data_IF_651717118144
#
_entry.id   IF_651717118144
#
_cell.length_a   1.000
_cell.length_b   1.000
_cell.length_c   1.000
_cell.angle_alpha   90.00
_cell.angle_beta   90.00
_cell.angle_gamma   90.00
#
_symmetry.space_group_name_H-M   'P 1'
#
loop_
_entity.id
_entity.type
_entity.pdbx_description
1 polymer ?
#
# COMPACT_ATOMS: atom_id res chain seq x y z
N UNK A 1 4.29 -2.27 -2.28
CA UNK A 1 3.14 -1.13 -2.31
C UNK A 1 3.15 -0.86 -1.18
N UNK A 2 1.53 -0.15 -0.68
CA UNK A 2 1.09 0.00 0.73
C UNK A 2 -0.14 -0.34 0.59
N UNK A 3 -1.33 -0.10 1.47
CA UNK A 3 -2.40 -0.69 2.06
C UNK A 3 -3.36 -0.73 0.94
N UNK A 4 -3.82 0.81 0.03
CA UNK A 4 -5.04 1.12 -0.47
C UNK A 4 -4.70 0.14 -1.78
N UNK A 5 -3.19 0.13 -2.75
CA UNK A 5 -3.01 -0.80 -3.98
C UNK A 5 -2.75 -2.05 -3.50
N UNK A 6 -3.05 -3.20 -2.42
CA UNK A 6 -3.02 -4.33 -1.68
C UNK A 6 -4.67 -4.93 -2.03
N UNK A 7 -5.11 -3.95 -1.27
CA UNK A 7 -6.67 -4.15 -1.26
C UNK A 7 -7.07 -3.83 -2.52
N UNK A 8 -6.86 -3.04 -3.50
CA UNK A 8 -7.79 -2.97 -4.99
C UNK A 8 -7.06 -3.73 -5.98
N UNK A 9 -5.73 -4.14 -6.00
CA UNK A 9 -5.25 -5.22 -6.57
C UNK A 9 -6.06 -6.54 -6.26
N UNK A 10 -6.32 -6.63 -4.76
CA UNK A 10 -6.72 -7.82 -4.03
C UNK A 10 -8.26 -8.04 -4.78
N UNK A 11 -9.04 -7.06 -5.10
CA UNK A 11 -10.08 -6.95 -5.11
C UNK A 11 -10.54 -7.37 -6.78
N UNK A 12 -9.60 -6.79 -7.34
CA UNK A 12 -9.05 -6.93 -9.14
C UNK A 12 -8.66 -8.38 -9.33
N UNK A 13 -8.09 -9.42 -8.41
CA UNK A 13 -7.61 -10.47 -8.65
C UNK A 13 -8.87 -11.27 -7.72
N UNK A 14 -9.55 -10.98 -7.25
CA UNK A 14 -10.62 -11.60 -6.41
C UNK A 14 -9.88 -12.44 -5.19
N UNK A 15 -9.18 -11.91 -4.20
CA UNK A 15 -7.95 -12.58 -3.39
C UNK A 15 -9.08 -11.57 -2.12
N UNK A 16 -8.68 -12.74 -0.82
CA UNK A 16 -8.82 -12.18 0.27
C UNK A 16 -8.56 -10.55 1.04
N UNK A 17 -9.15 -9.59 0.61
CA UNK A 17 -8.93 -8.13 1.21
C UNK A 17 -8.43 -8.36 2.68
N UNK A 18 -8.62 -9.11 3.73
CA UNK A 18 -8.27 -9.62 4.91
C UNK A 18 -6.57 -10.24 5.27
N UNK A 19 -6.13 -10.81 3.71
CA UNK A 19 -5.23 -11.68 3.77
C UNK A 19 -4.45 -10.28 3.85
N UNK A 20 -4.79 -10.21 2.34
CA UNK A 20 -3.82 -8.51 1.45
C UNK A 20 -3.30 -7.68 2.58
N UNK A 21 -4.29 -7.22 3.79
CA UNK A 21 -3.75 -5.97 4.01
C UNK A 21 -3.71 -6.70 6.13
N UNK A 22 -3.53 -7.75 6.17
CA UNK A 22 -2.74 -8.67 7.27
C UNK A 22 -1.29 -9.08 7.17
N UNK A 23 -1.32 -9.09 5.42
CA UNK A 23 0.19 -9.76 5.00
C UNK A 23 1.36 -9.47 6.20
N UNK A 24 1.64 -7.89 6.21
CA UNK A 24 2.96 -7.02 7.16
C UNK A 24 2.67 -7.70 8.61
N UNK A 25 1.79 -8.13 8.98
CA UNK A 25 1.49 -8.51 10.49
C UNK A 25 1.68 -10.07 10.93
N UNK A 26 2.22 -10.97 9.50
CA UNK A 26 2.30 -12.11 9.32
C UNK A 26 3.17 -12.38 8.86
N UNK A 27 4.36 -13.04 10.08
CA UNK A 27 5.88 -13.58 10.10
C UNK A 27 5.53 -14.81 8.67
N UNK A 28 6.05 -15.41 8.49
CA UNK A 28 6.94 -17.20 8.07
C UNK A 28 5.52 -17.53 7.43
N UNK A 29 5.48 -18.73 7.75
CA UNK A 29 4.33 -19.55 6.94
C UNK A 29 3.15 -19.22 7.44
N UNK A 30 2.15 -18.67 6.81
CA UNK A 30 0.59 -18.47 8.08
C UNK A 30 -0.24 -19.84 7.44
N UNK A 31 0.49 -20.81 7.16
CA UNK A 31 -0.61 -21.88 6.93
C UNK A 31 -0.43 -22.65 8.38
N UNK A 32 -2.49 -23.23 8.74
CA UNK A 32 -2.71 -23.52 9.84
C UNK A 32 -2.78 -22.70 10.90
N UNK A 33 -2.86 -21.37 10.87
CA UNK A 33 -3.07 -20.28 11.41
C UNK A 33 -4.37 -19.61 11.09
N UNK A 34 -4.39 -19.62 9.53
CA UNK A 34 -5.52 -18.93 9.27
C UNK A 34 -6.43 -19.94 8.17
N UNK A 35 -7.69 -19.53 7.49
CA UNK A 35 -8.19 -19.93 6.58
C UNK A 35 -7.51 -19.82 5.10
N UNK A 36 -7.69 -21.34 4.09
CA UNK A 36 -6.48 -21.06 3.50
C UNK A 36 -6.80 -19.65 2.47
N UNK A 37 -7.98 -19.11 2.34
CA UNK A 37 -8.05 -17.61 1.72
C UNK A 37 -7.61 -16.56 2.24
N UNK A 38 -7.55 -16.51 3.59
CA UNK A 38 -6.46 -15.72 3.80
C UNK A 38 -5.13 -15.65 3.76
N UNK A 39 -4.91 -16.98 3.54
CA UNK A 39 -3.11 -17.45 3.50
C UNK A 39 -2.99 -16.96 2.12
N UNK A 40 -4.01 -17.75 1.03
CA UNK A 40 -3.63 -17.27 -0.31
C UNK A 40 -3.43 -15.54 -0.50
N UNK A 41 -4.49 -14.56 0.47
CA UNK A 41 -4.10 -13.52 0.19
C UNK A 41 -3.04 -12.76 0.91
N UNK A 42 -2.69 -13.32 1.71
CA UNK A 42 -0.90 -13.07 2.75
C UNK A 42 0.23 -13.27 1.44
N UNK A 43 -0.25 -14.55 0.81
CA UNK A 43 0.94 -14.72 -0.12
C UNK A 43 0.83 -13.68 -1.43
N UNK A 44 -0.57 -13.58 -2.24
CA UNK A 44 -0.62 -12.86 -2.81
C UNK A 44 -0.11 -11.17 -2.70
N UNK A 45 -0.19 -10.50 -1.17
CA UNK A 45 0.39 -9.42 -1.37
C UNK A 45 2.13 -9.32 -1.31
N UNK A 46 2.75 -10.20 -0.76
CA UNK A 46 4.09 -11.05 -1.14
C UNK A 46 4.71 -11.13 -2.41
N UNK A 47 3.72 -11.61 -3.05
CA UNK A 47 4.09 -11.85 -4.22
C UNK A 47 4.30 -9.92 -5.38
N UNK A 48 2.95 -9.37 -5.06
CA UNK A 48 2.75 -8.08 -5.14
C UNK A 48 4.00 -7.28 -4.97
N UNK A 49 4.57 -7.44 -3.62
CA UNK A 49 5.64 -6.82 -2.93
C UNK A 49 7.17 -6.90 -3.83
N UNK A 50 7.17 -8.41 -4.20
CA UNK A 50 8.23 -9.12 -4.89
C UNK A 50 8.52 -8.28 -6.06
N UNK A 51 7.05 -8.70 -6.69
CA UNK A 51 7.29 -8.12 -7.90
C UNK A 51 7.83 -6.43 -8.41
N UNK A 52 6.86 -5.59 -7.94
CA UNK A 52 6.74 -3.82 -7.48
C UNK A 52 8.33 -3.85 -7.71
N UNK A 53 9.07 -4.70 -6.43
CA UNK A 53 10.25 -4.47 -5.94
C UNK A 53 11.15 -4.55 -7.03
N UNK A 54 10.83 -5.63 -7.46
CA UNK A 54 12.14 -5.51 -8.84
C UNK A 54 11.37 -5.25 -10.13
N UNK A 55 11.03 -4.24 -10.48
CA UNK A 55 10.48 -3.53 -11.49
C UNK A 55 11.51 -2.79 -11.66
N UNK A 56 12.04 -2.42 -13.32
CA UNK A 56 12.91 -1.52 -13.76
C UNK A 56 12.80 0.14 -12.99
N UNK A 57 11.04 0.27 -13.06
CA UNK A 57 10.46 1.17 -13.21
C UNK A 57 10.50 1.55 -11.32
N UNK A 58 10.76 1.11 -10.79
CA UNK A 58 10.84 1.00 -9.58
C UNK A 58 11.58 1.06 -8.90
N UNK A 59 13.06 0.80 -9.41
CA UNK A 59 14.39 0.81 -9.58
C UNK A 59 14.87 2.30 -9.96
N UNK A 60 14.47 2.51 -10.98
CA UNK A 60 14.72 4.45 -11.04
C UNK A 60 14.04 5.20 -10.57
N UNK A 61 12.54 4.93 -9.61
CA UNK A 61 12.25 5.82 -8.93
C UNK A 61 12.74 6.40 -7.94
N UNK A 62 13.88 5.22 -6.99
CA UNK A 62 14.91 5.15 -5.72
C UNK A 62 15.66 6.21 -6.26
N UNK A 63 16.38 6.15 -7.65
CA UNK A 63 17.10 6.97 -7.84
C UNK A 63 17.29 8.83 -7.65
N UNK A 64 15.89 9.30 -7.84
CA UNK A 64 15.02 10.63 -7.40
C UNK A 64 15.51 10.72 -6.19
N UNK A 65 15.48 9.51 -4.96
CA UNK A 65 15.72 10.05 -3.56
C UNK A 65 17.38 10.48 -3.93
N UNK A 66 17.23 11.42 -2.69
CA UNK A 66 18.89 12.24 -2.33
C UNK A 66 19.64 11.09 -1.40
N UNK A 67 20.91 11.18 -1.69
CA UNK A 67 21.92 10.17 -0.57
C UNK A 67 21.53 9.69 0.87
N UNK A 68 20.91 10.96 1.56
CA UNK A 68 20.63 11.18 2.67
C UNK A 68 19.36 9.95 2.89
N UNK A 69 18.19 9.87 2.03
CA UNK A 69 17.03 9.44 1.80
C UNK A 69 16.99 8.43 1.31
N UNK A 70 17.91 8.01 -0.07
CA UNK A 70 18.06 6.48 -0.38
C UNK A 70 17.71 5.68 0.14
N UNK A 71 18.31 4.90 1.51
CA UNK A 71 17.89 3.85 2.27
C UNK A 71 16.50 3.82 2.52
N UNK A 72 15.59 4.75 2.61
CA UNK A 72 13.85 4.77 2.79
C UNK A 72 13.22 4.96 1.59
N UNK A 73 13.91 5.31 0.37
CA UNK A 73 13.11 5.24 -0.96
C UNK A 73 12.34 4.31 -1.14
N UNK A 74 12.17 3.05 -0.86
CA UNK A 74 11.27 1.80 -0.64
C UNK A 74 10.41 1.98 -0.09
N UNK A 75 10.19 2.55 0.72
CA UNK A 75 9.34 2.47 2.48
C UNK A 75 8.30 3.73 1.66
N UNK A 76 9.12 4.62 1.38
CA UNK A 76 8.45 6.21 1.26
C UNK A 76 7.89 6.08 -0.66
N UNK A 77 8.24 5.36 -1.50
CA UNK A 77 7.89 4.68 -2.48
C UNK A 77 6.53 3.87 -2.40
N UNK A 78 6.42 3.26 -1.67
CA UNK A 78 5.19 2.18 -1.37
C UNK A 78 3.70 3.12 -0.46
N UNK A 79 4.44 4.36 0.03
CA UNK A 79 3.08 5.13 0.38
C UNK A 79 2.78 5.99 -0.24
N UNK A 80 3.44 6.53 -1.41
CA UNK A 80 3.55 7.70 -2.34
C UNK A 80 2.93 6.96 -3.75
N UNK A 81 3.01 5.56 -3.95
CA UNK A 81 1.83 4.61 -4.64
C UNK A 81 0.47 4.43 -4.27
N UNK A 82 0.41 4.53 -3.33
CA UNK A 82 -1.06 4.80 -2.55
C UNK A 82 -1.44 6.09 -2.22
N UNK A 83 -0.77 6.94 -3.06
CA UNK A 83 -0.96 8.72 -3.11
C UNK A 83 -1.49 8.79 -4.51
N UNK A 84 -0.84 8.42 -5.30
CA UNK A 84 -1.08 8.71 -6.39
C UNK A 84 -2.35 7.72 -6.96
N UNK A 85 -2.85 6.52 -6.63
CA UNK A 85 -3.41 5.50 -6.52
C UNK A 85 -5.13 6.21 -6.03
N UNK A 86 -5.02 6.76 -4.91
CA UNK A 86 -6.04 7.22 -4.12
C UNK A 86 -6.31 8.75 -5.18
N UNK A 87 -5.42 9.52 -5.35
CA UNK A 87 -5.34 10.94 -6.23
C UNK A 87 -5.96 10.72 -7.72
N UNK A 88 -5.96 9.76 -7.98
CA UNK A 88 -6.62 9.27 -9.49
C UNK A 88 -7.24 7.96 -9.46
N UNK A 89 -8.04 7.59 -8.40
CA UNK A 89 -9.23 6.88 -8.59
C UNK A 89 -10.01 6.22 -9.04
N UNK A 90 -10.77 8.13 -9.55
CA UNK A 90 -12.20 8.09 -10.32
C UNK A 90 -11.25 7.68 -12.37
N UNK A 91 -10.11 7.38 -12.57
CA UNK A 91 -9.28 6.89 -13.49
C UNK A 91 -9.07 5.75 -13.46
N UNK A 92 -8.86 4.61 -12.33
CA UNK A 92 -8.22 3.57 -12.53
C UNK A 92 -9.64 2.57 -11.95
N UNK A 93 -10.72 3.35 -11.42
CA UNK A 93 -11.72 2.75 -11.17
C UNK A 93 -12.63 3.12 -11.43
N UNK A 94 -13.17 3.10 -11.92
CA UNK A 94 -14.60 4.13 -12.65
C UNK A 94 -15.55 3.47 -12.54
N UNK A 95 -16.86 4.42 -11.50
CA UNK A 95 -17.70 3.68 -11.53
C UNK A 95 -17.97 2.97 -9.89
N UNK A 96 -16.41 3.50 -9.26
CA UNK A 96 -16.81 2.80 -7.83
C UNK A 96 -16.25 4.26 -7.28
N UNK A 97 -16.28 4.98 -6.12
CA UNK A 97 -15.97 6.03 -5.49
C UNK A 97 -14.91 5.29 -4.66
N UNK A 98 -14.14 5.79 -4.10
CA UNK A 98 -13.08 6.03 -3.20
C UNK A 98 -13.19 5.33 -1.73
N UNK A 99 -14.48 6.47 -1.09
CA UNK A 99 -15.19 5.72 -0.03
C UNK A 99 -15.86 4.56 0.15
N UNK A 100 -17.21 4.38 -1.02
CA UNK A 100 -17.71 3.12 -1.15
C UNK A 100 -17.12 1.53 -1.08
N UNK A 101 -15.61 1.94 -2.05
CA UNK A 101 -14.59 0.99 -1.55
C UNK A 101 -14.05 0.72 -0.38
N UNK A 102 -13.53 1.53 -0.56
CA UNK A 102 -12.89 1.93 1.36
C UNK A 102 -14.13 1.10 2.39
N UNK A 103 -15.12 1.47 2.64
CA UNK A 103 -16.02 1.25 3.21
C UNK A 103 -16.31 -0.25 3.15
N UNK A 104 -16.52 -0.79 2.06
CA UNK A 104 -16.26 -1.94 1.45
C UNK A 104 -15.62 -3.37 1.73
N UNK A 105 -14.22 -2.79 1.87
CA UNK A 105 -13.00 -3.15 2.00
C UNK A 105 -13.41 -3.01 4.40
N UNK A 106 -13.89 -2.20 4.49
CA UNK A 106 -13.88 -2.27 5.98
C UNK A 106 -14.85 -3.36 6.57
N UNK A 107 -16.01 -3.21 5.71
CA UNK A 107 -17.27 -4.61 6.40
C UNK A 107 -16.40 -5.97 6.17
N UNK A 108 -15.33 -6.38 4.74
CA UNK A 108 -15.10 -7.33 5.10
C UNK A 108 -13.69 -7.81 5.75
N UNK A 109 -13.43 -7.06 6.37
CA UNK A 109 -12.34 -7.07 7.72
C UNK A 109 -12.77 -7.10 8.69
N UNK A 110 -13.69 -5.91 9.50
CA UNK A 110 -14.07 -5.96 10.83
C UNK A 110 -14.32 -6.72 11.29
N UNK A 111 -15.71 -7.81 10.72
CA UNK A 111 -16.20 -9.28 11.17
C UNK A 111 -14.73 -9.89 11.59
N UNK A 112 -13.48 -10.12 11.12
CA UNK A 112 -12.78 -10.83 11.63
C UNK A 112 -11.51 -10.17 12.49
N UNK A 113 -11.42 -9.01 12.63
CA UNK A 113 -10.01 -8.32 13.31
C UNK A 113 -10.10 -8.93 14.94
N UNK A 114 -10.75 -9.33 15.72
CA UNK A 114 -10.70 -9.23 17.30
C UNK A 114 -9.40 -10.86 16.66
N UNK A 115 -9.59 -11.71 15.53
CA UNK A 115 -9.18 -12.84 15.75
C UNK A 115 -7.71 -12.61 15.04
N UNK A 116 -6.92 -11.85 14.69
CA UNK A 116 -5.68 -10.80 14.27
C UNK A 116 -4.70 -10.20 15.09
N UNK A 117 -3.73 -10.45 14.86
CA UNK A 117 -2.46 -9.72 15.71
C UNK A 117 -2.60 -8.68 16.37
N UNK A 118 -2.14 -8.35 17.76
CA UNK A 118 -2.86 -7.08 18.26
C UNK A 118 -2.28 -5.76 17.55
N UNK A 119 -1.10 -5.95 17.07
CA UNK A 119 -0.72 -4.77 15.82
C UNK A 119 -1.24 -4.30 14.63
N UNK A 120 -1.99 -5.25 14.07
CA UNK A 120 -3.07 -5.12 13.25
C UNK A 120 -3.86 -5.02 13.62
N UNK A 121 -4.77 -5.27 14.80
CA UNK A 121 -5.94 -4.01 15.36
C UNK A 121 -5.70 -2.79 15.67
N UNK A 122 -4.21 -2.87 16.09
CA UNK A 122 -3.50 -0.92 16.85
C UNK A 122 -4.11 -0.25 15.53
N UNK A 123 -3.55 -1.08 14.15
CA UNK A 123 -4.03 -0.21 12.85
C UNK A 123 -5.35 0.32 12.76
N UNK A 124 -5.72 -0.76 12.49
CA UNK A 124 -7.65 -0.71 12.04
C UNK A 124 -8.23 0.35 13.58
N UNK A 125 -7.62 0.92 14.43
CA UNK A 125 -7.98 1.63 15.45
C UNK A 125 -7.76 3.38 14.37
N UNK A 126 -6.96 3.47 13.45
CA UNK A 126 -6.85 4.99 13.20
C UNK A 126 -7.30 4.69 11.56
N UNK A 127 -6.97 3.57 10.64
CA UNK A 127 -6.73 3.10 9.43
C UNK A 127 -8.59 3.80 9.00
N UNK A 128 -9.39 3.20 9.39
CA UNK A 128 -10.92 3.09 9.02
C UNK A 128 -11.22 4.38 9.94
N UNK A 129 -11.45 4.98 10.81
CA UNK A 129 -11.90 5.92 11.72
C UNK A 129 -11.78 7.33 11.59
N UNK A 130 -10.01 7.51 10.79
CA UNK A 130 -9.76 8.45 10.17
C UNK A 130 -9.55 8.74 8.71
N UNK A 131 -9.84 7.71 8.13
CA UNK A 131 -10.16 7.10 6.52
C UNK A 131 -9.16 7.36 5.72
N UNK A 132 -7.98 6.84 6.47
CA UNK A 132 -6.64 7.19 5.98
C UNK A 132 -6.28 6.45 4.41
N UNK A 133 -7.19 5.78 3.88
CA UNK A 133 -6.77 5.54 2.62
C UNK A 133 -7.45 6.15 1.68
N UNK A 134 -8.44 7.18 2.04
CA UNK A 134 -8.95 8.19 1.52
C UNK A 134 -8.21 9.39 1.58
N UNK A 135 -7.54 9.93 2.54
CA UNK A 135 -6.57 10.83 2.88
C UNK A 135 -5.43 10.85 2.19
N UNK A 136 -4.91 9.47 1.70
CA UNK A 136 -3.71 9.22 1.01
C UNK A 136 -3.99 10.42 -0.35
N UNK A 137 -4.84 10.48 -1.38
CA UNK A 137 -5.45 11.66 -2.62
C UNK A 137 -4.50 12.55 -1.91
N UNK A 138 -4.54 13.19 -0.68
CA UNK A 138 -3.92 14.37 -0.04
C UNK A 138 -2.29 14.27 0.21
N UNK A 139 -1.41 14.94 -0.86
CA UNK A 139 -0.24 15.04 -0.52
C UNK A 139 0.23 15.58 1.02
N UNK A 140 -0.09 16.48 1.83
CA UNK A 140 0.09 16.52 3.12
C UNK A 140 -0.51 15.71 4.41
N UNK A 141 -0.82 15.16 3.62
CA UNK A 141 -1.35 13.67 4.88
C UNK A 141 0.21 12.48 4.52
N UNK A 142 0.54 12.65 3.55
CA UNK A 142 2.08 11.35 3.00
C UNK A 142 2.77 12.22 3.85
N UNK A 143 3.20 13.35 4.14
CA UNK A 143 4.39 13.86 4.52
C UNK A 143 3.67 13.80 6.75
N UNK A 144 2.50 13.16 6.58
CA UNK A 144 2.35 13.40 8.05
C UNK A 144 2.71 11.76 8.41
N UNK A 145 2.02 10.91 7.19
CA UNK A 145 2.01 9.14 7.64
C UNK A 145 3.77 8.93 7.38
N UNK A 146 4.96 9.55 7.05
CA UNK A 146 6.09 9.32 6.92
C UNK A 146 6.62 9.79 8.32
N UNK A 147 6.30 11.00 8.30
CA UNK A 147 6.64 11.57 10.07
C UNK A 147 6.37 10.56 11.23
N UNK A 148 4.63 10.23 10.88
CA UNK A 148 4.44 9.26 12.05
C UNK A 148 5.21 7.89 12.45
N UNK A 149 5.65 7.55 10.69
CA UNK A 149 6.67 6.18 10.88
C UNK A 149 7.82 6.78 11.44
N UNK A 150 8.67 7.90 10.93
CA UNK A 150 10.00 8.27 11.73
C UNK A 150 10.19 7.74 13.17
N UNK A 151 9.07 8.52 13.58
CA UNK A 151 8.78 8.89 15.43
C UNK A 151 8.98 7.30 15.94
N UNK A 152 7.64 6.55 15.14
CA UNK A 152 8.08 5.46 15.79
C UNK A 152 9.11 4.38 15.81
N UNK A 153 9.73 4.71 14.79
CA UNK A 153 10.97 3.58 14.48
C UNK A 153 11.94 4.55 14.82
N UNK A 154 13.35 4.10 15.45
CA UNK A 154 14.31 5.53 15.03
C UNK A 154 15.47 5.57 13.86
N UNK A 155 15.37 4.06 13.30
CA UNK A 155 15.80 3.34 12.32
C UNK A 155 15.62 3.73 10.93
N UNK A 156 14.46 4.25 11.20
CA UNK A 156 13.97 4.96 9.93
C UNK A 156 13.46 6.55 9.87
N UNK A 157 14.50 7.04 10.91
CA UNK A 157 14.44 8.71 11.24
C UNK A 157 14.27 9.25 9.59
N UNK A 158 14.89 8.94 8.68
CA UNK A 158 15.31 9.47 7.10
C UNK A 158 13.63 9.93 6.92
N UNK A 159 12.77 9.27 6.98
CA UNK A 159 11.39 8.50 6.43
C UNK A 159 10.58 10.54 6.09
N UNK A 160 10.94 11.06 7.40
CA UNK A 160 10.79 12.74 7.58
C UNK A 160 11.37 13.58 6.70
N UNK A 161 12.61 13.32 5.99
CA UNK A 161 12.65 14.36 5.11
C UNK A 161 13.17 13.58 3.67
N UNK A 162 12.45 12.12 3.39
CA UNK A 162 12.23 11.79 1.68
C UNK A 162 11.04 12.79 1.83
N UNK A 163 10.12 13.35 2.06
CA UNK A 163 9.30 13.99 1.46
C UNK A 163 9.86 15.09 0.83
N UNK A 164 10.62 15.64 1.17
CA UNK A 164 11.58 16.80 0.41
C UNK A 164 11.77 16.53 -1.19
N UNK A 165 12.55 15.10 -1.49
CA UNK A 165 12.68 14.69 -2.56
C UNK A 165 11.19 13.97 -3.44
N UNK A 166 10.09 13.69 -2.57
CA UNK A 166 8.94 13.66 -3.27
C UNK A 166 8.00 14.96 -3.91
N UNK A 167 8.24 15.64 -3.26
CA UNK A 167 8.07 17.27 -3.82
C UNK A 167 8.84 17.78 -4.99
N UNK A 168 10.15 17.42 -4.74
CA UNK A 168 10.86 17.88 -6.15
C UNK A 168 11.25 16.91 -7.48
N UNK A 169 10.25 15.81 -7.06
CA UNK A 169 10.30 14.80 -8.14
C UNK A 169 9.11 14.02 -8.10
N UNK A 170 8.10 14.97 -8.05
CA UNK A 170 6.35 14.26 -7.65
C UNK A 170 5.98 14.13 -9.44
N UNK A 171 6.31 14.96 -10.79
CA UNK A 171 5.72 14.78 -11.95
C UNK A 171 6.69 13.66 -12.32
N UNK A 172 8.13 13.36 -12.64
CA UNK A 172 8.43 12.22 -12.47
C UNK A 172 8.27 10.89 -11.73
N UNK A 173 7.36 10.75 -10.88
CA UNK A 173 7.53 9.76 -9.56
C UNK A 173 5.70 9.42 -10.45
N UNK A 174 5.26 10.34 -10.82
CA UNK A 174 3.55 10.42 -11.21
C UNK A 174 3.98 9.48 -12.69
N UNK A 175 4.83 9.80 -13.81
CA UNK A 175 4.65 9.25 -14.45
C UNK A 175 5.32 7.75 -14.69
N UNK A 176 6.03 7.23 -13.45
CA UNK A 176 6.48 5.99 -13.44
C UNK A 176 5.15 5.36 -12.70
N UNK A 177 4.79 5.71 -11.95
CA UNK A 177 3.28 4.96 -11.30
C UNK A 177 2.46 5.00 -12.68
N UNK A 178 2.08 5.65 -13.18
CA UNK A 178 1.71 5.42 -15.00
C UNK A 178 1.59 4.88 -15.59
N UNK A 179 3.71 4.25 -15.80
CA UNK A 179 3.83 3.52 -16.78
C UNK A 179 3.75 2.08 -16.43
N UNK A 180 3.87 1.86 -14.95
CA UNK A 180 3.89 0.02 -14.51
C UNK A 180 2.32 -0.24 -13.59
N UNK A 181 1.32 0.64 -13.14
CA UNK A 181 0.39 0.47 -12.02
C UNK A 181 -0.90 0.45 -13.07
N UNK A 182 -0.90 0.69 -14.11
CA UNK A 182 -2.05 -0.12 -15.05
C UNK A 182 -1.69 -1.72 -15.64
N UNK A 183 -0.77 -2.10 -15.64
CA UNK A 183 0.27 -3.38 -16.33
C UNK A 183 0.15 -4.24 -15.30
N UNK A 184 0.03 -3.66 -13.72
CA UNK A 184 -0.34 -4.52 -12.45
C UNK A 184 -1.57 -5.01 -12.20
N UNK A 185 -2.30 -3.94 -12.72
CA UNK A 185 -4.05 -3.98 -12.68
C UNK A 185 -4.00 -5.47 -13.74
N UNK A 186 -3.75 -5.13 -14.63
CA UNK A 186 -3.90 -6.38 -15.66
C UNK A 186 -3.55 -7.76 -15.26
N UNK A 187 -2.26 -7.49 -14.97
CA UNK A 187 -1.91 -8.97 -14.23
C UNK A 187 -2.90 -9.51 -13.19
N UNK A 188 -3.47 -8.19 -12.06
CA UNK A 188 -4.40 -9.04 -10.87
C UNK A 188 -5.88 -9.55 -11.38
N UNK A 189 -6.35 -8.71 -12.93
CA UNK A 189 -7.41 -8.99 -13.25
C UNK A 189 -7.40 -10.51 -14.13
N UNK A 190 -5.83 -11.05 -14.35
CA UNK A 190 -5.63 -12.37 -15.00
C UNK A 190 -5.66 -13.60 -13.70
N UNK A 191 -5.33 -12.92 -12.60
CA UNK A 191 -5.31 -14.04 -11.55
C UNK A 191 -3.49 -13.77 -11.98
N UNK A 192 -2.38 -13.45 -12.00
CA UNK A 192 -1.07 -13.71 -12.42
C UNK A 192 -0.51 -13.31 -11.17
N UNK A 193 -1.15 -12.27 -10.65
CA UNK A 193 0.00 -12.03 -9.21
C UNK A 193 -0.68 -12.62 -8.02
#
# INVERSE_FOLDING_TARGET
MNFLAHLHLATLADSSLLGNLLADFVRGNPQGEYSPEIVAGIMMHRRVDVMTDTLPLVKEARTYFSADYRRVAPITLDVLWDHFLARHWDKLMPGCTLPDFTEHAQQQILPHLSQTPARFQNLNAYLWPERWLERYAELPFIADVLQGMANRRPKLAALAGSFYDIEQHYQPLEQLFWAFYPAMMLQAQQKHI
#
